data_IF_614560060555
#
_entry.id   IF_614560060555
#
_cell.length_a   1.000
_cell.length_b   1.000
_cell.length_c   1.000
_cell.angle_alpha   90.00
_cell.angle_beta   90.00
_cell.angle_gamma   90.00
#
_symmetry.space_group_name_H-M   'P 1'
#
loop_
_entity.id
_entity.type
_entity.pdbx_description
1 polymer ?
#
# COMPACT_ATOMS: atom_id res chain seq x y z
N UNK A 1 -9.18 0.13 -7.71
CA UNK A 1 -8.89 -1.67 -7.79
C UNK A 1 -10.01 -2.66 -8.17
N UNK A 2 -9.77 -3.40 -9.32
CA UNK A 2 -10.96 -4.31 -9.96
C UNK A 2 -10.77 -5.73 -9.16
N UNK A 3 -11.38 -6.05 -8.24
CA UNK A 3 -10.84 -7.21 -7.52
C UNK A 3 -12.19 -8.43 -8.00
N UNK A 4 -11.50 -9.29 -8.88
CA UNK A 4 -12.25 -10.45 -9.50
C UNK A 4 -13.11 -10.94 -8.19
N UNK A 5 -14.71 -10.78 -8.87
CA UNK A 5 -15.63 -11.85 -7.73
C UNK A 5 -15.85 -11.01 -6.51
N UNK A 6 -15.46 -9.47 -6.86
CA UNK A 6 -16.12 -8.76 -5.07
C UNK A 6 -16.29 -7.33 -5.25
N UNK A 7 -17.43 -7.30 -5.42
CA UNK A 7 -17.94 -5.67 -5.99
C UNK A 7 -17.87 -4.99 -5.45
N UNK A 8 -18.19 -5.11 -3.69
CA UNK A 8 -17.98 -4.26 -2.68
C UNK A 8 -16.76 -4.32 -1.81
N UNK A 9 -15.28 -4.99 -2.41
CA UNK A 9 -14.23 -4.70 -2.09
C UNK A 9 -13.38 -3.46 -2.53
N UNK A 10 -12.82 -2.74 -1.71
CA UNK A 10 -12.36 -1.53 -1.90
C UNK A 10 -11.49 -1.52 -1.06
N UNK A 11 -9.97 -0.80 -1.70
CA UNK A 11 -7.96 -1.01 -0.83
C UNK A 11 -7.78 0.44 -0.93
N UNK A 12 -7.30 1.39 -0.18
CA UNK A 12 -6.03 2.02 -0.10
C UNK A 12 -4.93 1.60 1.02
N UNK A 13 -3.77 1.72 0.48
CA UNK A 13 -2.65 1.47 0.66
C UNK A 13 -1.59 2.58 0.38
N UNK A 14 -0.98 3.16 1.41
CA UNK A 14 -0.02 4.20 1.20
C UNK A 14 1.00 4.51 2.37
N UNK A 15 2.03 4.73 2.05
CA UNK A 15 3.88 5.29 2.54
C UNK A 15 3.83 6.07 2.44
N UNK A 16 3.92 7.43 2.97
CA UNK A 16 5.19 8.59 2.94
C UNK A 16 6.08 8.95 4.30
N UNK A 17 6.98 9.69 3.62
CA UNK A 17 7.76 10.44 4.47
C UNK A 17 7.25 12.12 4.97
N UNK A 18 7.34 12.57 5.83
CA UNK A 18 6.68 13.28 6.54
C UNK A 18 7.44 14.08 7.62
N UNK A 19 7.85 15.53 7.53
CA UNK A 19 8.41 16.53 8.10
C UNK A 19 7.52 16.41 9.56
N UNK A 20 8.05 16.60 10.80
CA UNK A 20 7.26 17.19 12.12
C UNK A 20 8.77 18.11 12.89
N UNK A 21 8.57 19.36 12.74
CA UNK A 21 9.57 20.02 13.32
C UNK A 21 10.94 19.24 12.84
N UNK A 22 11.93 19.57 13.69
CA UNK A 22 13.28 18.80 13.41
C UNK A 22 13.46 17.52 12.70
N UNK A 23 12.38 16.51 12.71
CA UNK A 23 12.80 15.18 12.11
C UNK A 23 11.97 14.84 11.14
N UNK A 24 12.07 13.90 10.50
CA UNK A 24 11.56 12.95 8.91
C UNK A 24 11.22 11.76 10.01
N UNK A 25 9.56 11.18 9.90
CA UNK A 25 9.51 10.03 9.56
C UNK A 25 8.82 9.32 8.52
N UNK A 26 8.88 7.78 8.33
CA UNK A 26 7.65 7.41 7.33
C UNK A 26 6.66 7.01 8.29
N UNK A 27 5.77 7.31 7.52
CA UNK A 27 4.33 6.56 7.72
C UNK A 27 3.41 6.02 6.92
N UNK A 28 2.70 5.03 6.86
CA UNK A 28 2.19 4.76 6.54
C UNK A 28 0.49 4.39 6.93
N UNK A 29 -0.69 3.88 5.77
CA UNK A 29 -1.82 3.88 6.10
C UNK A 29 -2.60 2.59 5.16
N UNK A 30 -3.09 1.96 6.14
CA UNK A 30 -4.09 1.09 5.05
C UNK A 30 -5.56 0.78 5.59
N UNK A 31 -6.15 0.63 4.47
CA UNK A 31 -7.69 0.98 4.47
C UNK A 31 -8.41 0.17 3.60
N UNK A 32 -9.11 -0.81 3.75
CA UNK A 32 -10.04 -2.48 3.28
C UNK A 32 -11.34 -2.13 3.42
N UNK A 33 -12.48 -1.80 2.69
CA UNK A 33 -13.91 -2.37 2.81
C UNK A 33 -13.73 -3.25 2.47
N UNK A 34 -14.83 -4.19 3.44
CA UNK A 34 -15.16 -5.91 2.96
C UNK A 34 -16.71 -5.93 3.57
N UNK A 35 -17.81 -6.24 2.40
CA UNK A 35 -18.65 -6.58 3.63
C UNK A 35 -19.72 -5.76 4.46
N UNK A 36 -19.69 -4.55 4.41
CA UNK A 36 -19.90 -3.26 4.68
C UNK A 36 -19.15 -3.39 6.52
N UNK A 37 -17.93 -3.74 6.28
CA UNK A 37 -16.67 -3.54 7.05
C UNK A 37 -15.73 -2.49 7.14
N UNK A 38 -15.36 -1.64 7.73
CA UNK A 38 -13.62 -1.16 7.43
C UNK A 38 -12.50 -1.31 8.49
N UNK A 39 -12.02 -2.13 7.84
CA UNK A 39 -10.62 -2.40 8.74
C UNK A 39 -9.64 -1.39 7.95
N UNK A 40 -9.68 -0.29 9.79
CA UNK A 40 -7.93 0.37 9.23
C UNK A 40 -6.78 -0.28 9.69
N UNK A 41 -6.13 0.33 9.20
CA UNK A 41 -4.81 0.06 10.08
C UNK A 41 -4.00 1.73 9.82
N UNK A 42 -3.51 2.20 11.05
CA UNK A 42 -2.78 3.53 10.73
C UNK A 42 -1.91 3.79 11.83
N UNK A 43 -1.33 4.25 12.07
CA UNK A 43 -0.05 4.59 13.13
C UNK A 43 -0.61 4.53 14.49
N UNK A 44 -1.70 4.81 14.57
CA UNK A 44 -1.99 4.77 16.09
C UNK A 44 -2.26 3.55 16.24
N UNK A 45 -3.13 2.23 15.92
CA UNK A 45 -3.33 1.22 16.08
C UNK A 45 -2.74 0.30 15.01
N UNK A 46 -2.25 0.00 14.58
CA UNK A 46 -1.28 -0.95 13.91
C UNK A 46 0.55 -0.67 13.69
N UNK A 47 1.12 -1.96 13.38
CA UNK A 47 2.32 -2.31 12.78
C UNK A 47 2.08 -1.99 11.59
N UNK A 48 3.01 -1.64 10.94
CA UNK A 48 3.05 -0.79 9.51
C UNK A 48 4.35 -1.86 8.73
N UNK A 49 4.22 -2.55 8.02
CA UNK A 49 5.63 -2.56 6.96
C UNK A 49 5.62 -2.50 5.51
N UNK A 50 6.81 -2.03 4.94
CA UNK A 50 6.17 -2.65 3.27
C UNK A 50 7.87 -2.52 2.88
N UNK A 51 7.83 -2.87 1.56
CA UNK A 51 8.64 -3.08 0.60
C UNK A 51 8.61 -2.85 -0.91
N UNK A 52 9.02 -1.57 -1.09
CA UNK A 52 8.71 -0.93 -2.32
C UNK A 52 9.98 -0.91 -3.22
N UNK A 53 10.01 -1.42 -4.67
CA UNK A 53 11.39 -1.30 -5.33
C UNK A 53 10.92 -0.18 -5.85
N UNK A 54 12.21 0.68 -6.97
CA UNK A 54 11.93 1.58 -7.68
C UNK A 54 11.11 1.81 -8.36
N UNK A 55 10.86 0.72 -8.87
CA UNK A 55 9.45 0.08 -9.64
C UNK A 55 8.64 -1.10 -9.55
N UNK A 56 7.85 -1.50 -10.09
CA UNK A 56 7.05 -3.11 -10.82
C UNK A 56 6.71 -3.76 -9.78
N UNK A 57 7.07 -3.62 -8.57
CA UNK A 57 6.77 -4.59 -7.27
C UNK A 57 6.77 -3.36 -5.26
N UNK A 58 5.39 -3.92 -5.47
CA UNK A 58 5.36 -3.23 -3.92
C UNK A 58 4.66 -4.60 -2.91
N UNK A 59 5.24 -5.04 -1.50
CA UNK A 59 5.51 -5.51 -0.40
C UNK A 59 4.70 -4.82 0.64
N UNK A 60 3.34 -4.70 1.11
CA UNK A 60 3.06 -4.08 2.39
C UNK A 60 2.71 -5.41 3.44
N UNK A 61 2.52 -5.15 4.69
CA UNK A 61 1.83 -5.56 5.61
C UNK A 61 0.92 -4.77 6.57
N UNK A 62 0.38 -4.99 7.02
CA UNK A 62 -0.17 -3.96 8.22
C UNK A 62 -0.91 -5.37 9.59
N UNK A 63 -0.40 -4.68 10.91
CA UNK A 63 -1.12 -5.84 11.87
C UNK A 63 -1.39 -5.14 12.95
N UNK A 64 -2.42 -5.60 13.73
CA UNK A 64 -3.24 -4.90 14.74
C UNK A 64 -3.16 -5.70 15.68
N UNK A 65 -4.12 -5.86 16.91
CA UNK A 65 -4.65 -6.60 17.52
C UNK A 65 -4.98 -7.57 17.42
N UNK A 66 -6.26 -7.60 16.54
CA UNK A 66 -7.16 -8.64 16.11
C UNK A 66 -7.08 -9.31 14.52
N UNK A 67 -6.05 -8.36 13.63
CA UNK A 67 -6.30 -8.55 12.08
C UNK A 67 -4.98 -8.68 12.04
N UNK A 68 -4.47 -9.18 10.60
CA UNK A 68 -3.44 -9.17 9.90
C UNK A 68 -3.38 -8.70 8.05
N UNK A 69 -3.10 -8.13 7.22
CA UNK A 69 -3.65 -7.33 6.13
C UNK A 69 -2.28 -7.69 5.41
N UNK A 70 -2.03 -8.76 4.25
CA UNK A 70 -0.86 -8.51 3.45
C UNK A 70 -1.46 -8.18 2.04
N UNK A 71 -0.29 -7.64 1.46
CA UNK A 71 -0.57 -6.83 -0.23
C UNK A 71 0.71 -7.25 -0.63
N UNK A 72 0.58 -7.74 -1.97
CA UNK A 72 1.42 -7.56 -2.77
C UNK A 72 1.21 -7.47 -4.30
N UNK A 73 1.92 -6.33 -4.79
CA UNK A 73 1.28 -5.98 -5.97
C UNK A 73 2.45 -5.56 -6.69
N UNK A 74 2.34 -5.83 -8.44
CA UNK A 74 3.21 -5.96 -9.40
C UNK A 74 3.26 -5.14 -10.86
N UNK A 75 3.79 -4.39 -11.63
CA UNK A 75 3.70 -4.39 -12.56
C UNK A 75 4.82 -4.85 -13.54
N UNK A 76 4.71 -5.13 -14.48
CA UNK A 76 5.36 -5.55 -15.69
C UNK A 76 5.77 -4.02 -16.65
N UNK A 77 4.89 -2.95 -16.93
CA UNK A 77 4.74 -2.11 -17.69
C UNK A 77 5.38 -0.58 -17.18
N UNK A 78 6.37 0.02 -18.06
CA UNK A 78 7.13 0.95 -17.02
C UNK A 78 6.04 2.16 -16.20
N UNK A 79 4.75 2.18 -16.10
CA UNK A 79 4.25 3.09 -15.70
C UNK A 79 3.98 4.28 -16.36
N UNK A 80 3.35 5.80 -16.12
CA UNK A 80 3.54 7.07 -16.70
C UNK A 80 4.45 7.67 -16.07
N UNK A 81 5.18 8.47 -16.55
CA UNK A 81 5.52 9.70 -15.46
C UNK A 81 4.08 10.90 -15.14
N UNK A 82 4.14 11.81 -14.15
CA UNK A 82 3.47 12.46 -13.76
C UNK A 82 3.92 13.81 -13.08
N UNK A 83 3.41 14.69 -13.44
CA UNK A 83 3.91 15.91 -12.62
C UNK A 83 3.22 16.02 -11.81
N UNK A 84 4.15 16.25 -10.26
CA UNK A 84 3.89 16.83 -8.99
C UNK A 84 3.90 17.96 -8.24
N UNK A 85 2.94 18.98 -7.32
CA UNK A 85 3.64 19.92 -6.61
C UNK A 85 4.91 19.56 -6.09
N UNK A 86 6.31 20.71 -6.35
CA UNK A 86 7.79 20.74 -5.23
C UNK A 86 7.62 21.96 -4.98
N UNK A 87 8.72 22.76 -4.45
CA UNK A 87 8.90 23.49 -4.54
C UNK A 87 9.75 24.02 -5.22
N UNK A 88 9.95 23.34 -6.69
CA UNK A 88 10.58 23.42 -7.96
C UNK A 88 9.19 23.99 -8.89
N UNK A 89 8.05 24.12 -8.76
CA UNK A 89 6.88 23.58 -9.15
C UNK A 89 6.26 22.65 -9.67
N UNK A 90 5.42 22.39 -10.70
CA UNK A 90 4.89 20.95 -10.82
C UNK A 90 6.05 20.33 -11.99
N UNK A 91 6.82 19.23 -11.46
CA UNK A 91 7.91 18.69 -12.18
C UNK A 91 7.48 17.12 -12.02
N UNK A 92 8.07 16.04 -13.37
CA UNK A 92 8.06 14.93 -13.08
C UNK A 92 8.58 14.49 -12.36
N UNK A 93 8.20 13.59 -11.02
CA UNK A 93 8.30 13.28 -9.75
C UNK A 93 7.52 12.00 -9.33
N UNK A 94 6.35 11.93 -9.82
CA UNK A 94 5.39 10.41 -9.83
C UNK A 94 5.69 9.67 -10.82
N UNK A 95 5.83 8.47 -10.92
CA UNK A 95 5.09 7.23 -11.60
C UNK A 95 4.20 6.35 -11.51
N UNK A 96 3.14 6.51 -11.80
CA UNK A 96 1.81 5.46 -11.60
C UNK A 96 1.45 4.58 -12.88
N UNK A 97 0.34 3.77 -12.54
CA UNK A 97 -0.07 3.37 -13.58
C UNK A 97 -1.79 2.44 -13.22
N UNK A 98 -2.44 2.51 -13.43
CA UNK A 98 -3.91 1.52 -13.72
C UNK A 98 -3.61 0.16 -13.70
N UNK A 99 -2.81 -0.64 -14.22
CA UNK A 99 -2.45 -1.82 -14.88
C UNK A 99 -1.59 -2.42 -14.24
N UNK A 100 -1.83 -1.97 -12.49
CA UNK A 100 -1.12 -3.54 -11.70
C UNK A 100 -2.50 -4.76 -11.03
N UNK A 101 -1.38 -5.74 -11.18
CA UNK A 101 -1.86 -6.60 -10.17
C UNK A 101 -1.52 -6.78 -8.89
N UNK A 102 -2.58 -7.09 -8.60
CA UNK A 102 -2.19 -7.04 -6.66
C UNK A 102 -2.92 -8.55 -6.01
N UNK A 103 -2.29 -9.33 -5.25
CA UNK A 103 -2.88 -9.97 -4.51
C UNK A 103 -3.32 -9.65 -2.82
N UNK A 104 -4.27 -10.26 -2.20
CA UNK A 104 -4.72 -9.72 -0.86
C UNK A 104 -4.93 -10.59 -0.03
N UNK A 105 -4.22 -10.70 1.55
CA UNK A 105 -4.77 -11.54 2.61
C UNK A 105 -5.00 -10.44 3.35
N UNK A 106 -6.11 -11.09 3.96
CA UNK A 106 -6.77 -10.48 5.36
C UNK A 106 -7.25 -11.47 6.24
N UNK A 107 -6.71 -12.00 7.63
CA UNK A 107 -6.54 -12.84 8.52
C UNK A 107 -7.03 -12.25 9.70
N UNK A 108 -8.23 -12.78 10.57
CA UNK A 108 -8.33 -12.76 12.28
C UNK A 108 -7.26 -12.99 12.80
N UNK A 109 -6.48 -12.29 13.83
CA UNK A 109 -6.17 -13.31 14.79
C UNK A 109 -6.52 -13.64 16.14
N UNK A 110 -6.20 -14.77 16.26
CA UNK A 110 -6.62 -14.90 17.57
C UNK A 110 -5.47 -15.48 18.70
N UNK A 111 -5.48 -16.30 19.80
CA UNK A 111 -4.35 -16.47 20.89
C UNK A 111 -4.33 -17.69 20.34
N UNK A 112 -4.94 -18.65 19.54
CA UNK A 112 -4.40 -20.21 19.09
C UNK A 112 -4.15 -20.13 17.61
N UNK A 113 -4.51 -19.13 17.19
CA UNK A 113 -3.84 -18.96 15.73
C UNK A 113 -4.71 -17.98 14.73
N UNK A 114 -5.36 -18.04 13.59
CA UNK A 114 -5.55 -17.01 12.70
C UNK A 114 -6.13 -17.67 11.94
N UNK A 115 -7.74 -16.99 11.19
CA UNK A 115 -8.54 -17.42 10.10
C UNK A 115 -8.27 -16.68 9.12
N UNK A 116 -8.71 -17.11 7.96
CA UNK A 116 -8.41 -16.34 6.32
C UNK A 116 -9.95 -15.76 6.62
N UNK A 117 -10.12 -14.64 6.59
CA UNK A 117 -11.45 -13.48 6.62
C UNK A 117 -11.50 -13.64 4.49
N UNK A 118 -10.49 -13.29 4.26
CA UNK A 118 -10.88 -13.10 2.96
C UNK A 118 -9.33 -12.76 1.71
N UNK A 119 -9.87 -13.53 0.81
CA UNK A 119 -8.29 -14.10 -0.19
C UNK A 119 -8.68 -13.59 -1.05
N UNK A 120 -8.43 -12.37 -2.03
CA UNK A 120 -8.52 -11.66 -3.52
C UNK A 120 -7.39 -10.67 -3.95
N UNK A 121 -7.68 -11.07 -5.55
CA UNK A 121 -6.58 -10.64 -6.41
C UNK A 121 -7.73 -9.40 -7.53
N UNK A 122 -6.26 -8.45 -7.39
CA UNK A 122 -7.18 -7.34 -8.72
C UNK A 122 -6.17 -7.47 -9.89
N UNK A 123 -7.19 -7.47 -11.13
CA UNK A 123 -6.38 -7.92 -12.73
C UNK A 123 -5.73 -5.98 -13.00
N UNK A 124 -6.66 -5.05 -12.25
CA UNK A 124 -6.75 -3.89 -12.12
C UNK A 124 -6.21 -2.88 -11.27
N UNK A 125 -5.06 -2.26 -11.17
CA UNK A 125 -5.38 -1.70 -9.56
C UNK A 125 -4.08 -0.30 -10.07
N UNK A 126 -3.87 0.55 -8.95
CA UNK A 126 -3.64 1.56 -9.15
C UNK A 126 -2.35 1.56 -8.56
N UNK A 127 -1.16 1.57 -8.90
CA UNK A 127 -0.04 1.53 -8.39
C UNK A 127 0.70 2.89 -8.66
N UNK A 128 1.20 3.52 -7.50
CA UNK A 128 2.56 4.59 -7.76
C UNK A 128 3.76 4.69 -6.77
N UNK A 129 4.39 5.59 -7.26
CA UNK A 129 5.70 6.26 -6.83
C UNK A 129 5.93 7.21 -6.77
N UNK A 130 6.66 7.75 -5.87
CA UNK A 130 6.85 9.27 -5.80
C UNK A 130 7.90 9.89 -5.04
N UNK A 131 8.48 10.74 -5.28
CA UNK A 131 9.67 11.23 -4.95
C UNK A 131 10.55 11.70 -6.11
N UNK A 132 12.12 11.81 -5.11
CA UNK A 132 13.14 12.22 -6.07
C UNK A 132 13.45 10.11 -6.37
N UNK A 133 14.48 10.37 -7.79
CA UNK A 133 14.52 8.88 -8.26
C UNK A 133 15.48 8.27 -7.09
N UNK A 134 14.71 7.03 -6.83
CA UNK A 134 15.55 6.28 -5.89
C UNK A 134 16.02 5.15 -6.16
N UNK A 135 17.43 4.28 -6.22
CA UNK A 135 17.81 3.90 -6.64
C UNK A 135 17.88 2.04 -6.23
N UNK A 136 17.73 2.17 -4.62
CA UNK A 136 17.51 1.45 -3.89
C UNK A 136 15.79 0.75 -3.51
N UNK A 137 15.31 -0.35 -2.99
CA UNK A 137 14.57 -0.68 -2.39
C UNK A 137 13.47 1.00 -1.12
N UNK A 138 12.59 1.11 -0.57
CA UNK A 138 12.24 1.89 0.30
C UNK A 138 11.71 0.71 1.03
N UNK A 139 12.49 0.70 2.71
CA UNK A 139 11.88 -0.42 2.99
C UNK A 139 11.70 0.24 4.43
N UNK A 140 10.51 0.11 5.15
CA UNK A 140 10.14 0.03 6.36
C UNK A 140 9.73 -1.14 7.14
N UNK A 141 10.59 -1.39 8.59
CA UNK A 141 10.22 -2.15 9.09
C UNK A 141 9.92 -1.74 10.83
N UNK A 142 8.61 -2.07 11.31
CA UNK A 142 8.48 -1.50 12.75
C UNK A 142 8.44 -2.54 13.70
#
# INVERSE_FOLDING_TARGET
NCFIDQSDLALTAAGGRRQILSWMESVGLMGLHHQGQFYEFAPWNAKINWQVSPWGEWWMEARNATHHLELWATCDRPGKLLRAPTQAGLVYICRDTMFGHLKLRLKRLHPQGSALILQANSKACGLEVGGQPWQDSWIRST
#
